data_IF_460708389664
#
_entry.id   IF_460708389664
#
_cell.length_a   1.000
_cell.length_b   1.000
_cell.length_c   1.000
_cell.angle_alpha   90.00
_cell.angle_beta   90.00
_cell.angle_gamma   90.00
#
_symmetry.space_group_name_H-M   'P 1'
#
loop_
_entity.id
_entity.type
_entity.pdbx_description
1 polymer ?
#
# COMPACT_ATOMS: atom_id res chain seq x y z
N UNK A 1 -49.25 54.41 -18.23
CA UNK A 1 -47.95 54.65 -17.23
C UNK A 1 -47.47 52.68 -18.03
N UNK A 2 -46.62 52.64 -19.15
CA UNK A 2 -45.96 51.45 -19.46
C UNK A 2 -45.03 50.74 -18.92
N UNK A 3 -45.12 49.62 -18.11
CA UNK A 3 -44.41 48.93 -17.36
C UNK A 3 -43.46 47.71 -18.41
N UNK A 4 -42.14 47.87 -18.34
CA UNK A 4 -40.88 47.82 -19.05
C UNK A 4 -40.86 46.08 -18.49
N UNK A 5 -40.73 45.32 -18.84
CA UNK A 5 -39.99 43.82 -18.54
C UNK A 5 -39.03 43.91 -19.07
N UNK A 6 -37.98 44.17 -18.06
CA UNK A 6 -36.38 43.76 -17.96
C UNK A 6 -35.97 42.29 -18.43
N UNK A 7 -35.99 41.41 -19.12
CA UNK A 7 -35.39 40.13 -19.96
C UNK A 7 -33.92 40.48 -19.27
N UNK A 8 -33.39 40.08 -18.12
CA UNK A 8 -31.93 39.58 -18.20
C UNK A 8 -31.68 38.04 -18.96
N UNK A 9 -30.57 38.71 -20.17
CA UNK A 9 -29.79 37.73 -20.92
C UNK A 9 -28.84 36.87 -19.94
N UNK A 10 -29.24 36.02 -19.25
CA UNK A 10 -28.09 35.10 -18.96
C UNK A 10 -27.08 35.13 -19.99
N UNK A 11 -25.82 35.97 -20.07
CA UNK A 11 -25.02 35.23 -20.69
C UNK A 11 -24.36 33.49 -20.63
N UNK A 12 -23.98 33.08 -21.34
CA UNK A 12 -23.50 31.54 -20.90
C UNK A 12 -22.04 31.67 -21.26
N UNK A 13 -21.41 32.38 -20.17
CA UNK A 13 -19.79 32.39 -20.40
C UNK A 13 -19.75 31.34 -21.10
N UNK A 14 -18.53 31.04 -21.65
CA UNK A 14 -17.97 30.20 -22.58
C UNK A 14 -16.91 29.49 -21.27
N UNK A 15 -16.89 28.16 -21.30
CA UNK A 15 -16.17 27.48 -20.26
C UNK A 15 -14.41 27.60 -21.13
N UNK A 16 -13.79 28.29 -20.71
CA UNK A 16 -12.41 27.98 -20.89
C UNK A 16 -11.99 26.72 -20.89
N UNK A 17 -11.71 25.52 -21.48
CA UNK A 17 -11.24 24.71 -21.63
C UNK A 17 -9.69 25.12 -21.44
N UNK A 18 -9.50 24.73 -20.43
CA UNK A 18 -7.95 24.70 -20.27
C UNK A 18 -6.97 24.06 -20.68
N UNK A 19 -6.11 23.96 -21.39
CA UNK A 19 -5.61 22.67 -22.19
C UNK A 19 -4.89 21.98 -21.26
N UNK A 20 -5.45 20.68 -21.39
CA UNK A 20 -4.75 19.58 -20.56
C UNK A 20 -3.02 20.10 -20.75
N UNK A 21 -2.06 19.94 -19.76
CA UNK A 21 -0.74 20.37 -19.86
C UNK A 21 -0.43 19.16 -19.99
N UNK A 22 0.84 19.49 -20.88
CA UNK A 22 1.68 18.57 -21.55
C UNK A 22 2.20 18.05 -20.27
N UNK A 23 2.02 16.14 -20.73
CA UNK A 23 2.23 15.12 -20.68
C UNK A 23 3.69 15.23 -19.96
N UNK A 24 4.97 15.30 -20.46
CA UNK A 24 6.11 15.58 -20.17
C UNK A 24 6.85 16.64 -19.25
N UNK A 25 5.40 17.43 -18.86
CA UNK A 25 6.64 19.14 -18.15
C UNK A 25 6.10 18.94 -16.46
N UNK A 26 6.52 18.96 -15.76
CA UNK A 26 6.27 19.55 -14.17
C UNK A 26 5.31 20.70 -14.57
N UNK A 27 4.30 20.26 -13.64
CA UNK A 27 3.27 21.51 -13.56
C UNK A 27 2.44 21.32 -12.21
N UNK A 28 1.97 22.46 -12.04
CA UNK A 28 1.07 22.68 -10.76
C UNK A 28 -0.64 22.65 -11.12
N UNK A 29 -1.12 21.05 -10.30
CA UNK A 29 -2.39 21.06 -10.13
C UNK A 29 -2.91 21.06 -8.52
N UNK A 30 -4.12 22.84 -8.83
CA UNK A 30 -4.46 23.45 -7.74
C UNK A 30 -6.11 23.79 -7.71
N UNK A 31 -6.30 24.75 -7.02
CA UNK A 31 -7.81 24.63 -7.26
C UNK A 31 -8.50 25.22 -8.09
N UNK A 32 -7.54 26.24 -8.90
CA UNK A 32 -8.00 26.71 -10.67
C UNK A 32 -7.59 25.83 -11.38
N UNK A 33 -7.46 24.95 -11.70
CA UNK A 33 -7.17 23.49 -12.82
C UNK A 33 -7.59 22.51 -12.33
N UNK A 34 -8.24 21.87 -11.22
CA UNK A 34 -8.92 20.94 -10.56
C UNK A 34 -9.39 19.94 -11.33
N UNK A 35 -9.98 20.07 -12.27
CA UNK A 35 -10.71 19.64 -13.57
C UNK A 35 -9.44 18.05 -14.16
N UNK A 36 -8.39 18.50 -13.99
CA UNK A 36 -7.43 17.75 -15.06
C UNK A 36 -6.84 17.27 -13.93
N UNK A 37 -7.14 16.87 -12.24
CA UNK A 37 -6.85 15.68 -11.65
C UNK A 37 -8.03 14.97 -11.12
N UNK A 38 -9.12 14.85 -11.85
CA UNK A 38 -10.42 14.30 -11.31
C UNK A 38 -10.25 12.88 -11.88
N UNK A 39 -8.99 12.20 -12.69
CA UNK A 39 -9.13 11.12 -12.51
C UNK A 39 -8.05 10.51 -12.34
N UNK A 40 -6.96 11.12 -11.54
CA UNK A 40 -5.99 10.97 -11.31
C UNK A 40 -6.13 10.69 -9.40
N UNK A 41 -7.24 11.48 -8.75
CA UNK A 41 -6.95 12.02 -7.55
C UNK A 41 -8.46 10.78 -6.82
N UNK A 42 -8.26 10.68 -5.65
CA UNK A 42 -9.97 10.27 -5.28
C UNK A 42 -10.37 11.50 -5.21
N UNK A 43 -12.03 10.93 -4.80
CA UNK A 43 -12.74 12.22 -4.96
C UNK A 43 -12.75 13.12 -3.33
N UNK A 44 -12.37 12.72 -2.53
CA UNK A 44 -11.94 13.23 -0.81
C UNK A 44 -10.99 14.33 -1.24
N UNK A 45 -9.55 13.91 -1.72
CA UNK A 45 -8.42 14.57 -1.92
C UNK A 45 -9.05 16.04 -2.99
N UNK A 46 -9.59 15.55 -3.91
CA UNK A 46 -9.96 16.51 -4.78
C UNK A 46 -10.95 17.62 -4.25
N UNK A 47 -12.15 17.27 -3.40
CA UNK A 47 -12.12 18.53 -2.75
C UNK A 47 -11.61 19.22 -1.83
N UNK A 48 -10.48 18.96 -1.37
CA UNK A 48 -9.80 19.99 -0.46
C UNK A 48 -9.08 20.69 -1.34
N UNK A 49 -8.68 19.85 -3.05
CA UNK A 49 -7.91 20.91 -3.66
C UNK A 49 -8.64 21.97 -4.44
N UNK A 50 -10.22 21.55 -4.72
CA UNK A 50 -11.68 22.66 -5.10
C UNK A 50 -11.28 23.86 -4.00
N UNK A 51 -11.04 23.56 -2.64
CA UNK A 51 -11.45 24.30 -1.59
C UNK A 51 -9.70 25.37 -1.65
N UNK A 52 -8.92 25.14 -2.03
CA UNK A 52 -7.49 25.45 -2.56
C UNK A 52 -7.07 25.35 -1.10
N UNK A 53 -7.33 24.34 -0.02
CA UNK A 53 -6.33 23.95 0.77
C UNK A 53 -4.91 22.56 0.32
N UNK A 54 -5.09 21.79 -1.09
CA UNK A 54 -4.05 21.41 -1.21
C UNK A 54 -3.30 21.76 -3.01
N UNK A 55 -2.27 21.75 -3.16
CA UNK A 55 -1.46 22.11 -4.21
C UNK A 55 -0.81 20.66 -4.49
N UNK A 56 -0.42 20.33 -5.47
CA UNK A 56 0.13 19.12 -5.88
C UNK A 56 1.30 19.52 -7.09
N UNK A 57 2.36 19.28 -6.94
CA UNK A 57 3.50 19.03 -8.44
C UNK A 57 3.11 18.13 -8.68
N UNK A 58 2.87 17.76 -9.75
CA UNK A 58 2.76 16.76 -11.10
C UNK A 58 3.70 16.71 -11.86
N UNK A 59 4.67 15.32 -11.81
CA UNK A 59 5.69 15.16 -12.55
C UNK A 59 5.47 14.28 -13.55
N UNK A 60 6.65 14.06 -14.56
CA UNK A 60 6.04 12.56 -15.35
C UNK A 60 7.08 11.75 -14.58
N UNK A 61 6.62 10.33 -15.09
CA UNK A 61 7.00 9.02 -14.27
C UNK A 61 8.33 8.82 -15.06
N UNK A 62 9.57 8.97 -14.32
CA UNK A 62 10.80 8.16 -14.94
C UNK A 62 10.75 6.80 -14.79
N UNK A 63 10.49 5.63 -15.72
CA UNK A 63 10.71 4.13 -15.41
C UNK A 63 11.80 3.60 -15.06
N UNK A 64 12.87 4.32 -15.59
CA UNK A 64 14.28 3.90 -16.11
C UNK A 64 15.02 4.43 -13.80
N UNK A 65 14.46 5.56 -13.63
CA UNK A 65 14.82 6.14 -12.04
C UNK A 65 14.25 4.97 -11.10
N UNK A 66 13.08 4.80 -11.27
CA UNK A 66 12.49 3.54 -10.35
C UNK A 66 13.06 2.57 -10.68
N UNK A 67 13.51 1.94 -12.03
CA UNK A 67 14.80 0.35 -11.91
C UNK A 67 15.47 0.90 -11.40
N UNK A 68 16.14 1.95 -11.45
CA UNK A 68 17.65 2.04 -11.08
C UNK A 68 17.78 2.09 -9.51
N UNK A 69 16.25 2.26 -8.68
CA UNK A 69 16.36 2.09 -7.19
C UNK A 69 16.59 0.78 -6.63
N UNK A 70 16.92 -0.11 -7.53
CA UNK A 70 17.19 -1.83 -6.61
C UNK A 70 18.28 -1.99 -7.38
N UNK A 71 18.79 -3.28 -6.53
CA UNK A 71 20.48 -3.72 -6.98
C UNK A 71 20.35 -4.36 -8.32
N UNK A 72 21.28 -4.87 -8.96
CA UNK A 72 21.31 -5.53 -10.58
C UNK A 72 20.54 -7.52 -9.69
N UNK A 73 21.42 -7.38 -8.63
CA UNK A 73 20.98 -8.62 -8.54
C UNK A 73 19.42 -9.15 -8.03
N UNK A 74 18.64 -8.11 -7.39
CA UNK A 74 17.04 -7.98 -7.74
C UNK A 74 16.44 -8.22 -8.77
N UNK A 75 16.65 -7.78 -10.16
CA UNK A 75 16.42 -7.79 -11.76
C UNK A 75 16.80 -8.89 -11.75
N UNK A 76 18.24 -10.02 -11.68
CA UNK A 76 18.59 -10.79 -12.04
C UNK A 76 17.64 -12.17 -11.45
N UNK A 77 17.06 -11.83 -10.32
CA UNK A 77 16.34 -13.15 -9.51
C UNK A 77 15.20 -12.73 -9.90
N UNK A 78 14.72 -11.42 -10.58
CA UNK A 78 13.27 -11.23 -11.01
C UNK A 78 13.29 -12.16 -12.30
N UNK A 79 13.64 -11.49 -13.23
CA UNK A 79 14.25 -12.07 -14.46
C UNK A 79 13.78 -14.01 -14.65
N UNK A 80 14.88 -14.32 -13.24
CA UNK A 80 14.78 -15.74 -13.39
C UNK A 80 13.23 -16.06 -13.36
N UNK A 81 12.18 -15.54 -12.27
CA UNK A 81 11.21 -15.68 -12.41
C UNK A 81 9.58 -16.30 -13.25
N UNK A 82 10.51 -15.83 -14.61
CA UNK A 82 9.75 -15.47 -15.77
C UNK A 82 8.77 -16.98 -15.96
N UNK A 83 7.50 -17.32 -15.47
CA UNK A 83 6.80 -18.45 -15.65
C UNK A 83 6.56 -19.25 -14.77
N UNK A 84 7.78 -19.23 -13.54
CA UNK A 84 7.80 -19.86 -12.10
C UNK A 84 6.47 -19.68 -11.77
N UNK A 85 6.06 -18.75 -11.46
CA UNK A 85 4.20 -19.11 -10.62
C UNK A 85 3.45 -18.81 -11.03
N UNK A 86 2.37 -19.45 -10.74
CA UNK A 86 0.83 -18.58 -10.76
C UNK A 86 0.28 -18.27 -9.40
N UNK A 87 -1.01 -18.29 -9.26
CA UNK A 87 -2.19 -17.72 -8.50
C UNK A 87 -3.23 -18.82 -8.48
N UNK A 88 -3.53 -19.29 -7.35
CA UNK A 88 -4.24 -19.51 -7.04
C UNK A 88 -5.68 -18.85 -7.18
N UNK A 89 -7.02 -19.37 -7.54
CA UNK A 89 -8.18 -18.30 -8.27
C UNK A 89 -9.04 -18.07 -6.93
N UNK A 90 -9.25 -18.69 -5.92
CA UNK A 90 -9.98 -18.49 -4.96
C UNK A 90 -8.83 -17.09 -3.85
N UNK A 91 -8.04 -17.32 -3.64
CA UNK A 91 -7.19 -16.63 -2.51
C UNK A 91 -6.42 -15.60 -3.13
N UNK A 92 -5.95 -15.71 -4.88
CA UNK A 92 -4.82 -15.05 -5.32
C UNK A 92 -3.45 -15.37 -4.44
N UNK A 93 -2.88 -16.43 -3.84
CA UNK A 93 -2.10 -16.86 -3.38
C UNK A 93 -1.34 -17.39 -4.33
N UNK A 94 -0.01 -17.27 -3.87
CA UNK A 94 1.26 -17.37 -4.72
C UNK A 94 1.10 -19.59 -4.90
N UNK A 95 1.61 -19.49 -6.07
CA UNK A 95 1.66 -21.28 -6.48
C UNK A 95 2.57 -21.48 -6.87
N UNK A 96 3.58 -22.35 -6.61
CA UNK A 96 4.82 -22.81 -7.86
C UNK A 96 4.28 -23.74 -9.01
N UNK A 97 4.62 -23.21 -10.17
CA UNK A 97 4.24 -24.37 -11.42
C UNK A 97 4.62 -25.24 -11.35
N UNK A 98 5.89 -26.05 -11.14
CA UNK A 98 6.26 -27.20 -10.76
C UNK A 98 5.87 -28.23 -9.85
N UNK A 99 5.67 -27.45 -8.56
CA UNK A 99 5.59 -28.52 -7.72
C UNK A 99 3.63 -28.48 -7.21
N UNK A 100 3.03 -27.60 -7.82
CA UNK A 100 1.63 -27.01 -7.61
C UNK A 100 1.80 -26.89 -6.12
N UNK A 101 2.45 -26.43 -5.30
CA UNK A 101 2.30 -26.05 -3.85
C UNK A 101 2.93 -24.46 -3.53
N UNK A 102 2.52 -24.18 -2.27
CA UNK A 102 3.07 -22.97 -1.86
C UNK A 102 4.26 -23.00 -2.03
N UNK A 103 5.01 -21.54 -2.93
CA UNK A 103 6.73 -21.88 -2.76
C UNK A 103 7.20 -21.96 -1.68
N UNK A 104 8.25 -22.52 -1.90
CA UNK A 104 9.07 -22.54 -0.10
C UNK A 104 9.72 -20.62 -0.15
N UNK A 105 10.47 -20.58 -0.77
CA UNK A 105 11.01 -19.26 -1.12
C UNK A 105 11.05 -18.59 -2.21
N UNK A 106 10.88 -17.18 -1.99
CA UNK A 106 10.40 -16.67 -3.28
C UNK A 106 11.72 -15.25 -3.03
N UNK A 107 11.69 -14.52 -4.19
CA UNK A 107 13.04 -13.34 -4.17
C UNK A 107 12.68 -12.44 -5.78
N UNK A 108 12.83 -11.55 -5.60
CA UNK A 108 12.71 -10.34 -6.59
C UNK A 108 10.79 -10.71 -6.56
N UNK A 109 10.59 -10.06 -8.12
CA UNK A 109 9.02 -10.00 -8.36
C UNK A 109 8.61 -11.07 -9.16
N UNK A 110 7.55 -11.97 -8.29
CA UNK A 110 7.04 -13.24 -8.81
C UNK A 110 6.77 -13.09 -10.20
N UNK A 111 6.04 -12.10 -10.59
CA UNK A 111 5.67 -11.89 -12.12
C UNK A 111 5.87 -11.08 -12.46
N UNK A 112 7.73 -10.84 -13.66
CA UNK A 112 8.43 -9.67 -14.08
C UNK A 112 7.39 -9.42 -15.22
N UNK A 113 6.95 -10.19 -15.94
CA UNK A 113 5.78 -10.21 -16.98
C UNK A 113 4.14 -9.84 -16.53
N UNK A 114 3.95 -8.71 -16.93
CA UNK A 114 2.01 -8.85 -16.43
C UNK A 114 1.52 -8.44 -17.76
N UNK A 115 0.11 -9.08 -18.47
CA UNK A 115 -0.62 -8.54 -19.05
C UNK A 115 -1.59 -7.81 -18.31
N UNK A 116 -2.12 -6.59 -19.15
CA UNK A 116 -3.33 -5.73 -18.57
C UNK A 116 -4.74 -6.77 -18.79
N UNK A 117 -5.04 -7.41 -20.24
CA UNK A 117 -5.67 -8.51 -20.17
C UNK A 117 -5.76 -9.58 -19.72
N UNK A 118 -4.69 -9.64 -18.79
CA UNK A 118 -5.33 -11.24 -17.56
C UNK A 118 -6.17 -10.99 -16.74
N UNK A 119 -7.33 -11.74 -16.43
CA UNK A 119 -7.92 -11.42 -15.30
C UNK A 119 -7.50 -11.61 -14.17
N UNK A 120 -6.18 -11.80 -13.83
CA UNK A 120 -5.58 -11.70 -12.68
C UNK A 120 -4.42 -10.96 -12.35
N UNK A 121 -4.68 -9.97 -13.43
CA UNK A 121 -3.13 -9.15 -13.75
C UNK A 121 -3.16 -8.20 -12.31
N UNK A 122 -4.18 -7.79 -11.65
CA UNK A 122 -4.66 -7.37 -10.01
C UNK A 122 -3.85 -7.87 -9.06
N UNK A 123 -3.87 -8.95 -8.94
CA UNK A 123 -3.09 -10.03 -8.23
C UNK A 123 -2.16 -10.21 -8.19
N UNK A 124 -1.14 -10.20 -9.57
CA UNK A 124 -0.21 -10.21 -10.09
C UNK A 124 0.81 -8.87 -9.72
N UNK A 125 0.23 -7.98 -9.63
CA UNK A 125 0.47 -6.60 -9.83
C UNK A 125 0.61 -6.83 -7.90
N UNK A 126 -0.09 -7.03 -7.07
CA UNK A 126 -0.06 -6.61 -5.97
C UNK A 126 0.75 -7.74 -5.28
N UNK A 127 1.16 -8.88 -5.54
CA UNK A 127 2.27 -9.57 -5.61
C UNK A 127 3.84 -9.15 -5.99
N UNK A 128 3.52 -8.31 -7.44
CA UNK A 128 5.36 -7.54 -7.44
C UNK A 128 5.10 -6.98 -6.14
N UNK A 129 4.30 -5.68 -6.21
CA UNK A 129 4.25 -4.70 -4.54
C UNK A 129 4.99 -4.99 -3.32
N UNK A 130 4.20 -6.35 -3.30
CA UNK A 130 4.51 -6.48 -1.83
C UNK A 130 6.40 -7.06 -1.87
N UNK A 131 6.92 -8.15 -2.93
CA UNK A 131 8.17 -8.11 -3.17
C UNK A 131 9.31 -7.13 -3.38
N UNK A 132 8.33 -6.02 -4.48
CA UNK A 132 9.40 -4.69 -3.96
C UNK A 132 9.95 -4.40 -2.84
N UNK A 133 9.30 -4.37 -1.67
CA UNK A 133 9.40 -3.75 -0.59
C UNK A 133 10.23 -4.78 0.37
N UNK A 134 10.44 -6.28 0.20
CA UNK A 134 10.98 -7.31 0.78
C UNK A 134 12.36 -7.38 0.66
N UNK A 135 13.10 -6.96 -0.17
CA UNK A 135 14.46 -7.07 -0.42
C UNK A 135 15.56 -6.89 1.00
N UNK A 136 14.96 -6.37 1.67
CA UNK A 136 15.91 -6.05 3.12
C UNK A 136 15.91 -7.66 4.07
N UNK A 137 14.95 -8.05 3.93
CA UNK A 137 14.76 -8.59 4.71
C UNK A 137 14.21 -8.75 6.57
N UNK A 138 13.62 -7.54 6.89
CA UNK A 138 12.94 -6.54 7.96
C UNK A 138 13.89 -5.89 8.10
N UNK A 139 13.52 -4.79 9.52
CA UNK A 139 14.30 -3.55 10.04
C UNK A 139 14.01 -3.63 11.29
N UNK A 140 14.54 -2.30 11.81
CA UNK A 140 13.92 -2.06 13.26
C UNK A 140 13.92 -0.14 12.96
N UNK A 141 12.62 0.45 13.51
CA UNK A 141 12.65 1.69 13.90
C UNK A 141 12.37 2.17 15.33
N UNK A 142 12.82 3.03 15.96
CA UNK A 142 12.04 3.84 16.97
C UNK A 142 11.72 5.06 16.40
N UNK A 143 10.00 5.29 16.03
CA UNK A 143 9.81 6.30 15.85
C UNK A 143 8.45 7.56 16.96
N UNK A 144 7.74 8.09 16.46
CA UNK A 144 6.91 9.20 17.16
C UNK A 144 5.80 9.52 16.52
N UNK A 145 4.93 8.71 16.72
CA UNK A 145 3.54 8.95 16.29
C UNK A 145 2.68 10.09 16.87
N UNK A 146 2.73 11.42 15.97
CA UNK A 146 2.15 12.81 16.68
C UNK A 146 0.63 12.39 16.14
N UNK A 147 -0.60 12.74 16.91
CA UNK A 147 -1.70 12.74 16.54
C UNK A 147 -1.62 14.61 16.34
N UNK A 148 -1.93 14.83 15.26
CA UNK A 148 -2.55 16.31 15.38
C UNK A 148 -4.01 16.76 14.59
N UNK A 149 -4.51 17.95 15.48
CA UNK A 149 -6.01 18.38 14.75
C UNK A 149 -5.72 19.32 14.21
N UNK A 150 -6.72 20.50 14.12
CA UNK A 150 -6.65 21.71 13.63
C UNK A 150 -6.22 22.61 14.88
N UNK A 151 -6.15 22.19 16.61
CA UNK A 151 -5.77 23.34 17.19
C UNK A 151 -3.91 22.88 17.64
N UNK A 152 -3.65 21.99 17.10
CA UNK A 152 -2.35 21.44 16.78
C UNK A 152 -2.07 20.13 17.32
N UNK A 153 -0.71 19.75 17.72
CA UNK A 153 -0.52 18.06 18.50
C UNK A 153 -1.24 17.57 19.71
N UNK A 154 -1.84 16.87 19.68
CA UNK A 154 -2.83 16.53 21.03
C UNK A 154 -1.93 15.35 21.44
N UNK A 155 -1.64 14.67 20.97
CA UNK A 155 -0.94 13.53 21.37
C UNK A 155 0.78 12.78 20.83
N UNK A 156 1.44 12.49 21.43
CA UNK A 156 2.68 12.18 21.39
C UNK A 156 2.87 10.85 21.83
N UNK A 157 3.25 9.53 20.75
CA UNK A 157 3.36 8.30 21.06
C UNK A 157 4.98 7.61 20.70
N UNK A 158 5.82 7.68 21.18
CA UNK A 158 6.97 7.20 21.08
C UNK A 158 6.92 5.61 20.86
N UNK A 159 7.14 4.78 19.90
CA UNK A 159 7.37 3.22 19.60
C UNK A 159 8.37 2.66 19.21
N UNK A 160 8.90 1.56 19.07
CA UNK A 160 9.81 1.03 18.27
C UNK A 160 8.92 -0.26 17.65
N UNK A 161 9.60 -0.35 16.34
CA UNK A 161 8.97 -1.61 15.52
C UNK A 161 10.25 -2.62 15.39
N UNK A 162 10.26 -3.81 15.42
CA UNK A 162 11.24 -4.31 14.75
C UNK A 162 10.67 -5.47 13.79
N UNK A 163 10.54 -5.67 12.99
CA UNK A 163 10.30 -6.67 11.57
C UNK A 163 10.96 -7.81 11.12
N UNK A 164 10.92 -8.76 10.78
CA UNK A 164 11.79 -9.72 10.16
C UNK A 164 10.80 -10.12 9.30
N UNK A 165 11.52 -9.83 8.07
CA UNK A 165 10.69 -11.10 6.59
C UNK A 165 11.60 -12.12 6.30
N UNK A 166 10.50 -13.55 6.09
CA UNK A 166 11.58 -14.59 5.73
C UNK A 166 11.07 -14.77 4.02
N UNK A 167 10.61 -14.16 3.38
CA UNK A 167 10.39 -14.30 2.08
C UNK A 167 10.95 -12.89 1.60
N UNK A 168 11.46 -12.95 0.25
CA UNK A 168 11.80 -11.86 -0.56
C UNK A 168 13.43 -11.14 -0.48
N UNK A 169 14.04 -11.56 0.60
CA UNK A 169 15.16 -11.50 1.47
C UNK A 169 16.27 -11.49 0.03
N UNK A 170 17.33 -10.54 -0.06
CA UNK A 170 18.27 -10.77 -1.12
C UNK A 170 19.84 -11.27 -0.62
N UNK A 171 19.90 -11.55 0.35
CA UNK A 171 20.58 -12.15 1.30
C UNK A 171 20.18 -13.79 1.53
N UNK A 172 18.98 -13.86 0.80
CA UNK A 172 18.72 -15.50 0.69
C UNK A 172 17.88 -16.23 1.67
N UNK A 173 17.41 -17.11 1.56
CA UNK A 173 16.43 -17.97 2.70
C UNK A 173 17.24 -18.11 3.67
N UNK A 174 16.80 -17.92 4.76
CA UNK A 174 17.09 -18.36 6.29
C UNK A 174 17.16 -19.87 6.65
N UNK A 175 17.92 -20.32 7.41
CA UNK A 175 17.82 -21.90 7.23
C UNK A 175 16.74 -21.97 8.62
N UNK A 176 16.02 -21.17 8.95
CA UNK A 176 15.26 -21.75 10.07
C UNK A 176 13.98 -21.08 9.61
N UNK A 177 12.70 -21.66 9.74
CA UNK A 177 11.64 -20.76 9.68
C UNK A 177 10.83 -21.92 9.87
N UNK A 178 10.65 -22.80 10.65
CA UNK A 178 9.42 -23.70 11.51
C UNK A 178 8.09 -23.59 11.71
N UNK A 179 8.00 -22.51 12.17
CA UNK A 179 6.48 -21.88 11.68
C UNK A 179 5.90 -21.48 10.53
N UNK A 180 6.89 -21.85 9.07
CA UNK A 180 6.27 -21.36 8.03
C UNK A 180 5.89 -19.55 7.56
N UNK A 181 6.89 -18.73 8.41
CA UNK A 181 5.97 -17.37 8.43
C UNK A 181 6.72 -16.85 7.02
N UNK A 182 5.86 -15.83 6.89
CA UNK A 182 6.38 -15.04 5.82
C UNK A 182 6.85 -13.72 6.60
N UNK A 183 6.90 -13.70 7.25
CA UNK A 183 7.11 -12.40 8.22
C UNK A 183 6.71 -12.84 9.83
N UNK A 184 7.28 -11.85 10.39
CA UNK A 184 6.83 -11.58 12.25
C UNK A 184 7.07 -10.22 12.29
N UNK A 185 6.95 -9.50 13.71
CA UNK A 185 6.99 -8.55 13.80
C UNK A 185 6.99 -7.92 15.45
N UNK A 186 7.62 -7.17 16.35
CA UNK A 186 7.09 -6.92 17.69
C UNK A 186 7.09 -5.46 17.71
N UNK A 187 5.81 -4.89 18.15
CA UNK A 187 6.10 -3.86 18.59
C UNK A 187 5.85 -2.93 19.70
N UNK A 188 6.39 -2.23 20.74
CA UNK A 188 6.26 -1.66 22.29
C UNK A 188 6.22 -0.04 21.48
N UNK A 189 4.86 0.52 22.84
CA UNK A 189 5.25 1.65 23.13
C UNK A 189 6.06 1.88 24.13
N UNK A 190 7.04 2.94 23.96
CA UNK A 190 7.79 3.40 25.06
C UNK A 190 7.77 5.12 25.54
N UNK A 191 6.70 5.50 25.22
CA UNK A 191 5.91 7.13 25.65
C UNK A 191 5.06 7.15 25.08
N UNK A 192 3.83 7.51 26.02
CA UNK A 192 3.89 8.11 27.66
C UNK A 192 3.02 7.05 28.06
N UNK A 193 3.67 7.23 29.66
CA UNK A 193 3.47 6.55 30.66
C UNK A 193 2.54 5.95 31.25
N UNK A 194 1.29 6.12 30.81
CA UNK A 194 -0.04 5.49 29.99
C UNK A 194 -0.07 4.68 29.35
N UNK A 195 0.42 4.68 27.80
CA UNK A 195 0.77 3.45 26.78
C UNK A 195 2.52 2.53 27.18
N UNK A 196 3.29 3.14 28.03
CA UNK A 196 4.30 2.26 28.20
C UNK A 196 4.44 0.72 28.35
N UNK A 197 5.25 0.14 28.18
CA UNK A 197 4.80 -1.47 28.07
C UNK A 197 4.32 -1.50 27.01
N UNK A 198 3.27 -1.19 26.88
CA UNK A 198 1.94 -2.09 26.01
C UNK A 198 3.23 -3.14 24.21
N UNK A 199 3.05 -3.87 24.44
CA UNK A 199 3.71 -4.77 23.17
C UNK A 199 2.64 -5.39 22.29
N UNK A 200 3.25 -5.34 21.25
CA UNK A 200 2.41 -6.59 19.94
C UNK A 200 3.39 -7.06 19.77
N UNK A 201 3.23 -8.53 19.52
CA UNK A 201 3.37 -9.47 19.03
C UNK A 201 2.71 -9.75 17.07
N UNK A 202 3.28 -9.69 16.42
CA UNK A 202 3.06 -9.78 14.69
C UNK A 202 3.15 -11.35 14.06
N UNK A 203 2.83 -12.26 14.02
CA UNK A 203 3.12 -13.44 13.01
C UNK A 203 2.49 -13.05 11.79
N UNK A 204 2.91 -13.62 10.23
CA UNK A 204 2.41 -13.42 9.42
C UNK A 204 3.03 -15.05 8.46
N UNK A 205 1.61 -16.25 8.71
CA UNK A 205 2.01 -17.50 8.13
C UNK A 205 1.85 -17.35 6.76
N UNK A 206 3.14 -18.15 6.21
CA UNK A 206 3.40 -18.56 4.82
C UNK A 206 2.32 -19.56 3.95
N UNK A 207 1.19 -18.91 4.05
CA UNK A 207 -0.12 -20.35 3.89
C UNK A 207 -1.15 -18.96 2.96
N UNK A 208 -2.13 -19.65 2.26
CA UNK A 208 -3.05 -18.60 2.07
C UNK A 208 -5.02 -18.51 2.76
N UNK A 209 -4.48 -19.51 3.65
CA UNK A 209 -5.80 -20.22 4.53
C UNK A 209 -5.92 -19.62 5.98
N UNK A 210 -4.63 -19.38 6.46
CA UNK A 210 -4.62 -18.80 7.92
C UNK A 210 -4.53 -17.60 8.18
N UNK A 211 -5.21 -17.35 9.28
CA UNK A 211 -5.04 -15.60 9.30
C UNK A 211 -3.89 -15.12 9.85
N UNK A 212 -3.40 -13.62 10.34
CA UNK A 212 -2.43 -13.57 10.20
C UNK A 212 -2.21 -13.41 12.17
N UNK A 213 -1.85 -13.85 13.12
CA UNK A 213 -1.84 -13.98 14.64
C UNK A 213 -0.57 -12.89 14.79
N UNK A 214 -2.12 -12.18 16.58
CA UNK A 214 -1.61 -11.18 16.86
C UNK A 214 -1.77 -11.38 18.33
N UNK A 215 -0.66 -11.13 19.07
CA UNK A 215 -0.57 -11.01 20.63
C UNK A 215 -0.62 -9.89 20.70
N UNK A 216 -1.10 -8.94 21.80
CA UNK A 216 -1.00 -7.79 22.70
C UNK A 216 -0.84 -8.34 24.08
N UNK A 217 0.09 -7.69 24.73
CA UNK A 217 -0.04 -7.53 26.29
C UNK A 217 -0.27 -6.00 26.74
N UNK A 218 -0.70 -5.76 27.39
CA UNK A 218 -0.95 -4.73 28.30
C UNK A 218 -0.43 -4.55 29.50
N UNK A 219 0.00 -3.67 29.73
CA UNK A 219 0.85 -4.12 31.23
C UNK A 219 -0.04 -3.43 32.22
N UNK A 220 -0.79 -3.35 32.06
CA UNK A 220 -2.39 -2.88 33.56
C UNK A 220 -3.05 -4.01 33.74
N UNK A 221 -3.15 -5.20 32.88
CA UNK A 221 -3.73 -6.29 33.13
C UNK A 221 -2.64 -7.25 33.12
N UNK A 222 -0.85 -7.15 32.91
CA UNK A 222 -0.15 -8.01 33.21
C UNK A 222 -0.51 -9.20 31.90
N UNK A 223 -1.57 -8.85 30.83
CA UNK A 223 -1.62 -10.22 30.04
C UNK A 223 -1.62 -9.94 28.72
N UNK A 224 -1.37 -11.05 28.10
CA UNK A 224 -1.38 -10.98 26.71
C UNK A 224 -2.77 -11.22 26.08
N UNK A 225 -2.96 -11.36 25.28
CA UNK A 225 -4.75 -11.07 24.34
C UNK A 225 -4.61 -11.35 22.88
N UNK A 226 -4.72 -12.85 22.71
CA UNK A 226 -4.72 -13.21 21.05
C UNK A 226 -5.86 -12.45 20.38
N UNK A 227 -5.52 -11.84 19.16
CA UNK A 227 -6.78 -10.82 18.47
C UNK A 227 -6.21 -11.13 17.20
N UNK A 228 -7.60 -11.80 16.57
CA UNK A 228 -7.82 -12.33 14.85
C UNK A 228 -7.92 -10.61 14.25
N UNK A 229 -6.81 -10.77 12.84
CA UNK A 229 -6.81 -9.70 12.06
C UNK A 229 -7.99 -8.91 11.77
N UNK A 230 -9.12 -8.97 12.15
CA UNK A 230 -10.25 -8.26 11.72
C UNK A 230 -10.02 -6.52 10.95
N UNK A 231 -8.69 -6.44 11.25
CA UNK A 231 -8.44 -5.12 10.57
C UNK A 231 -6.84 -5.18 10.11
N UNK A 232 -6.55 -4.95 8.48
CA UNK A 232 -5.12 -5.06 7.91
C UNK A 232 -4.76 -3.84 8.73
N UNK A 233 -3.57 -3.79 9.53
CA UNK A 233 -2.02 -2.63 9.38
C UNK A 233 -1.02 -2.96 8.60
N UNK A 234 -1.01 -4.29 7.72
CA UNK A 234 -0.24 -5.04 6.61
C UNK A 234 -1.09 -5.34 5.00
N UNK A 235 -0.48 -4.82 4.32
CA UNK A 235 -1.15 -4.99 3.01
C UNK A 235 -0.73 -6.32 2.72
N UNK A 236 -1.52 -7.36 2.44
CA UNK A 236 -1.64 -8.63 2.42
C UNK A 236 -2.62 -8.41 1.17
N UNK A 237 -2.34 -9.35 0.70
CA UNK A 237 -3.49 -9.66 -0.95
C UNK A 237 -5.26 -10.36 -0.09
N UNK A 238 -5.39 -10.51 0.88
CA UNK A 238 -6.60 -10.71 2.03
C UNK A 238 -7.54 -9.51 2.36
N UNK A 239 -6.59 -8.09 2.29
CA UNK A 239 -7.04 -6.79 2.26
C UNK A 239 -7.64 -6.89 0.91
N UNK A 240 -7.02 -7.02 -0.06
CA UNK A 240 -7.14 -7.10 -1.80
C UNK A 240 -8.32 -8.02 -1.85
N UNK A 241 -8.59 -9.40 -0.87
CA UNK A 241 -9.73 -10.14 -1.47
C UNK A 241 -10.96 -9.39 -1.16
N UNK A 242 -11.15 -8.35 -0.73
CA UNK A 242 -12.23 -7.66 -0.39
C UNK A 242 -12.49 -6.47 -1.23
N UNK A 243 -11.44 -5.57 -1.66
CA UNK A 243 -11.32 -5.26 -2.46
C UNK A 243 -11.37 -5.46 -4.12
N UNK A 244 -11.14 -6.39 -4.75
CA UNK A 244 -11.39 -7.13 -6.01
C UNK A 244 -12.72 -7.46 -6.17
N UNK A 245 -12.75 -7.78 -5.04
CA UNK A 245 -14.56 -8.86 -5.11
C UNK A 245 -15.34 -7.66 -5.53
N UNK A 246 -15.17 -6.62 -5.06
CA UNK A 246 -15.63 -5.55 -5.31
C UNK A 246 -15.82 -4.39 -6.63
N UNK A 247 -14.61 -4.50 -7.29
CA UNK A 247 -14.29 -4.36 -8.43
C UNK A 247 -15.13 -5.10 -9.67
N UNK A 248 -15.16 -6.68 -9.15
CA UNK A 248 -16.38 -7.44 -10.10
C UNK A 248 -17.77 -7.32 -9.48
N UNK A 249 -18.36 -6.87 -8.94
CA UNK A 249 -19.58 -6.47 -8.48
C UNK A 249 -19.95 -5.04 -9.22
N UNK A 250 -19.15 -4.28 -9.77
CA UNK A 250 -19.99 -3.27 -10.84
C UNK A 250 -19.86 -3.54 -11.98
#
# INVERSE_FOLDING_TARGET
MKTVLLAALLASAPRLAWPAPPADQPWTLEASNWQDGKDLLPEPVLKHLQKGEYWFKVVPVDQKKFHDNYAKKFWDLTAANEGKYELDEATCGLKDKATGKNPDFVVGLPFPKVDSGDPQAACKIAWNFTFAGSGAGGGGATFTLNGIDSGGEFRRIKAFVHTMGYQGRLDGKLKENPENLEGQGVTAALEPQDVEGFSALTKRYWDWDSQDAIWAYVPQTRAARSSTTSGSWSVRATSWRRSCSRIRSR
#
